data_IF_747442864104
#
_entry.id   IF_747442864104
#
_cell.length_a   1.000
_cell.length_b   1.000
_cell.length_c   1.000
_cell.angle_alpha   90.00
_cell.angle_beta   90.00
_cell.angle_gamma   90.00
#
_symmetry.space_group_name_H-M   'P 1'
#
loop_
_entity.id
_entity.type
_entity.pdbx_description
1 polymer ?
#
# COMPACT_ATOMS: atom_id res chain seq x y z
N UNK A 1 3.09 -14.05 22.85
CA UNK A 1 3.09 -14.37 21.71
C UNK A 1 2.18 -15.36 21.03
N UNK A 2 2.25 -16.67 21.49
CA UNK A 2 1.17 -17.78 21.43
C UNK A 2 -0.44 -17.53 20.53
N UNK A 3 -0.83 -16.35 20.97
CA UNK A 3 -1.94 -16.03 20.98
C UNK A 3 -2.44 -14.94 20.11
N UNK A 4 -1.46 -14.26 20.04
CA UNK A 4 -1.54 -13.40 19.18
C UNK A 4 -1.84 -13.36 17.48
N UNK A 5 -0.55 -14.49 17.30
CA UNK A 5 -0.11 -15.47 15.89
C UNK A 5 -0.87 -16.66 16.02
N UNK A 6 -2.04 -16.40 16.72
CA UNK A 6 -3.04 -17.70 15.88
C UNK A 6 -3.52 -17.91 14.60
N UNK A 7 -3.73 -18.47 13.89
CA UNK A 7 -4.37 -18.51 12.58
C UNK A 7 -6.14 -18.21 12.63
N UNK A 8 -5.96 -17.69 11.79
CA UNK A 8 -7.24 -16.63 11.49
C UNK A 8 -7.29 -15.37 12.73
N UNK A 9 -6.89 -15.12 13.02
CA UNK A 9 -6.55 -14.10 14.34
C UNK A 9 -6.36 -12.69 13.41
N UNK A 10 -7.25 -11.63 13.30
CA UNK A 10 -6.75 -10.05 12.94
C UNK A 10 -6.55 -9.43 13.72
N UNK A 11 -5.67 -8.34 13.05
CA UNK A 11 -5.08 -7.59 13.86
C UNK A 11 -5.15 -5.71 13.27
N UNK A 12 -5.73 -4.94 13.83
CA UNK A 12 -5.31 -3.51 12.84
C UNK A 12 -4.55 -2.84 13.11
N UNK A 13 -3.85 -2.21 12.31
CA UNK A 13 -2.45 -1.52 12.69
C UNK A 13 -2.39 -0.15 11.90
N UNK A 14 -2.42 0.47 12.62
CA UNK A 14 -3.02 2.00 12.39
C UNK A 14 -1.24 2.62 12.13
N UNK A 15 -1.47 2.87 10.97
CA UNK A 15 0.05 3.56 10.59
C UNK A 15 -0.22 5.24 10.09
N UNK A 16 0.79 6.09 10.58
CA UNK A 16 0.59 7.54 10.17
C UNK A 16 -0.81 8.06 11.15
N UNK A 17 -0.68 8.98 12.49
CA UNK A 17 -1.63 9.20 12.92
C UNK A 17 -2.36 10.62 11.96
N UNK A 18 -2.05 11.36 11.37
CA UNK A 18 -2.56 11.99 10.53
C UNK A 18 -3.08 11.66 9.66
N UNK A 19 -2.70 10.60 8.67
CA UNK A 19 -3.38 10.39 7.45
C UNK A 19 -4.44 8.93 7.74
N UNK A 20 -4.23 8.46 9.02
CA UNK A 20 -4.68 7.18 10.11
C UNK A 20 -4.52 5.93 8.82
N UNK A 21 -3.84 5.68 8.55
CA UNK A 21 -3.73 4.28 7.16
C UNK A 21 -4.03 3.32 8.33
N UNK A 22 -5.13 2.33 8.35
CA UNK A 22 -5.66 1.34 8.66
C UNK A 22 -5.19 0.14 7.70
N UNK A 23 -4.77 -0.77 8.11
CA UNK A 23 -4.03 -2.12 7.65
C UNK A 23 -4.59 -3.84 8.51
N UNK A 24 -5.31 -4.21 7.86
CA UNK A 24 -5.69 -5.20 8.47
C UNK A 24 -4.86 -6.30 7.96
N UNK A 25 -3.92 -7.01 8.97
CA UNK A 25 -2.95 -8.04 9.24
C UNK A 25 -3.85 -9.23 9.62
N UNK A 26 -4.09 -10.23 8.53
CA UNK A 26 -4.48 -11.67 9.38
C UNK A 26 -3.81 -12.65 9.32
N UNK A 27 -3.33 -13.32 10.44
CA UNK A 27 -2.36 -14.72 10.27
C UNK A 27 -3.09 -15.95 9.88
N UNK A 28 -3.09 -15.94 8.14
CA UNK A 28 -3.83 -17.04 7.30
C UNK A 28 -2.69 -18.27 7.86
N UNK A 29 -1.52 -18.81 7.61
CA UNK A 29 -0.78 -19.81 8.13
C UNK A 29 0.42 -19.87 8.96
N UNK A 30 0.77 -21.08 9.78
CA UNK A 30 1.79 -21.15 10.51
C UNK A 30 2.75 -22.60 9.75
N UNK A 31 3.56 -21.97 9.50
CA UNK A 31 4.95 -22.90 8.62
C UNK A 31 6.18 -23.62 9.92
N UNK A 32 6.63 -23.80 9.11
CA UNK A 32 8.36 -24.25 9.91
C UNK A 32 8.84 -23.41 8.37
N UNK A 33 9.43 -22.53 9.45
CA UNK A 33 10.53 -21.67 8.77
C UNK A 33 11.64 -23.26 7.53
N UNK A 34 11.50 -22.11 6.48
CA UNK A 34 12.06 -22.97 5.14
C UNK A 34 13.30 -22.40 5.27
N UNK A 35 14.70 -22.82 5.46
CA UNK A 35 16.43 -22.71 5.51
C UNK A 35 16.72 -22.28 4.25
N UNK A 36 16.06 -22.07 3.35
CA UNK A 36 16.96 -21.73 1.85
C UNK A 36 16.26 -20.57 1.77
N UNK A 37 15.08 -20.16 2.37
CA UNK A 37 14.55 -18.72 2.48
C UNK A 37 15.02 -17.70 2.92
N UNK A 38 15.27 -16.62 2.56
CA UNK A 38 15.65 -14.99 3.46
C UNK A 38 14.06 -14.38 3.81
N UNK A 39 14.10 -13.97 5.21
CA UNK A 39 13.05 -13.98 5.40
C UNK A 39 12.94 -11.90 5.89
N UNK A 40 12.41 -10.89 6.14
CA UNK A 40 10.96 -11.01 5.59
C UNK A 40 11.11 -11.76 3.88
N UNK A 41 9.75 -12.14 3.20
CA UNK A 41 9.64 -12.16 2.18
C UNK A 41 7.74 -11.69 1.65
N UNK A 42 8.00 -10.58 0.60
CA UNK A 42 6.88 -10.92 -0.23
C UNK A 42 6.98 -11.58 -1.12
N UNK A 43 5.31 -12.83 -1.36
CA UNK A 43 5.66 -13.87 -2.19
C UNK A 43 4.35 -13.66 -2.95
N UNK A 44 3.47 -12.21 -2.68
CA UNK A 44 2.08 -11.76 -3.65
C UNK A 44 1.68 -10.65 -3.03
N UNK A 45 0.89 -10.00 -4.53
CA UNK A 45 0.22 -8.34 -3.42
C UNK A 45 -0.81 -8.02 -5.13
N UNK A 46 -1.35 -6.37 -4.63
CA UNK A 46 -2.24 -6.67 -5.90
C UNK A 46 -2.17 -4.60 -5.93
N UNK A 47 -2.19 -4.19 -6.70
CA UNK A 47 -2.37 -2.38 -6.89
C UNK A 47 -1.36 -1.85 -6.22
N UNK A 48 -1.20 -0.56 -6.71
CA UNK A 48 -0.39 0.22 -5.96
C UNK A 48 -0.47 0.51 -4.67
N UNK A 49 0.38 0.80 -3.55
CA UNK A 49 0.53 1.80 -2.21
C UNK A 49 -0.32 3.02 -2.51
N UNK A 50 -1.11 3.61 -1.77
CA UNK A 50 -1.39 4.99 -1.49
C UNK A 50 -0.35 5.62 -0.92
N UNK A 51 0.31 6.98 -1.87
CA UNK A 51 1.03 7.91 -1.64
C UNK A 51 1.30 8.40 0.00
N UNK A 52 2.21 8.81 0.55
CA UNK A 52 2.47 9.02 2.05
C UNK A 52 1.79 10.75 1.76
N UNK A 53 1.37 11.06 3.20
CA UNK A 53 1.21 12.33 3.53
C UNK A 53 -0.45 13.05 2.47
N UNK A 54 -1.25 12.38 1.62
CA UNK A 54 -1.98 12.80 0.69
C UNK A 54 -3.63 13.23 1.73
N UNK A 55 -3.55 12.84 2.98
CA UNK A 55 -4.89 13.10 3.75
C UNK A 55 -5.76 11.68 3.77
N UNK A 56 -4.81 10.34 3.85
CA UNK A 56 -5.49 9.16 4.06
C UNK A 56 -6.03 8.53 2.88
N UNK A 57 -7.29 7.98 2.79
CA UNK A 57 -7.78 7.17 2.05
C UNK A 57 -9.01 8.48 1.25
N UNK A 58 -9.30 9.25 1.70
CA UNK A 58 -9.93 10.35 1.06
C UNK A 58 -9.49 10.84 -0.20
N UNK A 59 -7.80 11.18 0.65
CA UNK A 59 -7.16 12.12 -0.67
C UNK A 59 -6.57 11.04 -1.76
N UNK A 60 -6.57 9.49 -0.90
CA UNK A 60 -5.81 8.76 -2.36
C UNK A 60 -7.39 8.54 -3.22
N UNK A 61 -8.83 8.66 -2.61
CA UNK A 61 -9.74 8.43 -3.82
C UNK A 61 -10.01 9.66 -4.82
N UNK A 62 -9.35 10.74 -4.09
CA UNK A 62 -9.51 12.14 -4.98
C UNK A 62 -8.43 12.18 -6.24
N UNK A 63 -7.49 11.59 -5.83
CA UNK A 63 -6.20 11.24 -6.46
C UNK A 63 -6.67 10.17 -8.03
N UNK A 64 -7.77 9.11 -7.57
CA UNK A 64 -7.94 8.11 -8.53
C UNK A 64 -9.03 8.95 -9.48
N UNK A 65 -9.85 9.57 -8.67
CA UNK A 65 -10.98 10.40 -9.19
C UNK A 65 -10.09 11.23 -10.61
N UNK A 66 -9.35 11.93 -10.10
CA UNK A 66 -8.64 12.84 -10.62
C UNK A 66 -8.14 12.61 -11.90
N UNK A 67 -7.39 11.11 -12.19
CA UNK A 67 -6.40 10.38 -13.16
C UNK A 67 -7.34 10.29 -14.12
N UNK A 68 -8.96 10.17 -13.77
CA UNK A 68 -10.10 9.96 -14.53
C UNK A 68 -10.87 10.84 -15.81
N UNK A 69 -10.47 12.36 -14.97
CA UNK A 69 -10.96 13.39 -15.31
C UNK A 69 -9.64 14.52 -15.49
N UNK A 70 -9.55 14.99 -16.73
CA UNK A 70 -8.33 16.26 -16.43
C UNK A 70 -8.80 17.79 -16.25
N UNK A 71 -9.98 17.64 -15.91
CA UNK A 71 -10.87 18.80 -15.54
C UNK A 71 -10.64 18.48 -13.89
N UNK A 72 -10.18 17.79 -13.24
CA UNK A 72 -10.55 17.50 -11.84
C UNK A 72 -9.92 19.06 -11.39
N UNK A 73 -10.34 19.81 -10.30
CA UNK A 73 -9.50 20.97 -9.74
C UNK A 73 -8.31 20.52 -9.51
N UNK A 74 -7.96 19.39 -8.66
CA UNK A 74 -6.84 19.24 -8.65
C UNK A 74 -6.14 18.24 -9.38
N UNK A 75 -5.83 18.23 -10.54
CA UNK A 75 -5.45 17.31 -11.60
C UNK A 75 -4.26 17.61 -11.77
N UNK A 76 -3.64 18.62 -11.54
CA UNK A 76 -2.18 19.32 -11.68
C UNK A 76 -1.38 19.22 -10.71
N UNK A 77 -2.11 19.55 -9.26
CA UNK A 77 -1.44 19.19 -8.15
C UNK A 77 -0.91 17.34 -7.94
N UNK A 78 -1.79 16.66 -8.17
CA UNK A 78 -1.90 15.11 -7.99
C UNK A 78 -1.02 14.42 -9.46
N UNK A 79 -1.07 15.19 -10.43
CA UNK A 79 0.20 15.10 -11.26
C UNK A 79 1.57 15.18 -11.41
N UNK A 80 1.60 16.07 -10.24
CA UNK A 80 2.91 16.73 -9.20
C UNK A 80 3.32 15.72 -8.16
N UNK A 81 2.34 15.58 -7.37
CA UNK A 81 2.69 14.64 -6.66
C UNK A 81 3.15 13.18 -6.89
N UNK A 82 2.36 12.62 -7.73
CA UNK A 82 2.42 11.27 -9.15
C UNK A 82 4.03 11.47 -9.37
N UNK A 83 4.52 12.40 -10.22
CA UNK A 83 5.90 12.39 -10.31
C UNK A 83 6.85 13.11 -9.90
N UNK A 84 6.97 13.30 -8.01
CA UNK A 84 7.24 13.47 -6.86
C UNK A 84 7.70 12.29 -6.31
N UNK A 85 6.40 11.09 -6.65
CA UNK A 85 6.74 9.98 -6.02
C UNK A 85 7.26 9.02 -6.74
N UNK A 86 7.13 8.71 -7.92
CA UNK A 86 7.77 7.69 -8.52
C UNK A 86 8.39 8.26 -9.88
N UNK A 87 8.67 9.34 -9.72
CA UNK A 87 9.69 9.90 -11.29
C UNK A 87 9.10 9.72 -12.65
N UNK A 88 7.60 9.17 -12.71
CA UNK A 88 7.05 9.44 -14.12
C UNK A 88 5.66 10.24 -13.91
N UNK A 89 5.24 10.50 -15.01
CA UNK A 89 3.71 11.10 -14.92
C UNK A 89 2.55 9.88 -15.30
N UNK A 90 3.43 8.99 -15.75
CA UNK A 90 1.91 8.32 -15.55
C UNK A 90 1.76 6.74 -14.50
N UNK A 91 0.80 7.03 -14.04
CA UNK A 91 0.71 5.95 -12.58
C UNK A 91 -0.76 5.47 -13.03
N UNK A 92 -0.25 3.93 -12.89
CA UNK A 92 -0.85 2.24 -12.81
C UNK A 92 -1.10 1.90 -10.84
N UNK A 93 -2.80 2.49 -10.94
CA UNK A 93 -3.38 2.43 -9.67
C UNK A 93 -3.27 0.60 -9.25
N UNK A 94 -3.13 -0.09 -10.64
CA UNK A 94 -3.25 -1.71 -9.96
C UNK A 94 -2.15 -1.96 -10.34
N UNK A 95 -0.63 -1.80 -10.71
CA UNK A 95 0.47 -2.24 -10.55
C UNK A 95 0.97 -2.71 -9.35
N UNK A 96 1.40 -4.04 -9.45
CA UNK A 96 2.19 -4.39 -8.06
C UNK A 96 3.07 -5.48 -8.88
N UNK A 97 4.26 -5.46 -8.64
CA UNK A 97 5.74 -6.63 -8.29
C UNK A 97 6.05 -6.79 -7.25
N UNK A 98 5.96 -8.25 -6.63
CA UNK A 98 6.68 -8.40 -5.21
C UNK A 98 8.20 -8.42 -5.44
N UNK A 99 8.95 -8.52 -6.62
CA UNK A 99 10.53 -7.96 -7.09
C UNK A 99 10.94 -6.95 -6.32
N UNK A 100 9.59 -5.84 -6.40
CA UNK A 100 10.39 -4.65 -6.54
C UNK A 100 10.11 -4.72 -4.68
N UNK A 101 9.80 -4.79 -3.82
CA UNK A 101 9.70 -5.04 -2.63
C UNK A 101 11.28 -5.36 -2.04
N UNK A 102 12.06 -4.34 -1.48
CA UNK A 102 13.11 -4.62 -0.71
C UNK A 102 12.62 -4.22 1.27
N UNK A 103 13.35 -5.34 1.49
CA UNK A 103 13.47 -5.49 2.98
C UNK A 103 14.27 -5.13 3.87
#
# INVERSE_FOLDING_TARGET
MKEVLRVGKKIIYTYDFGDCWEHLITVESRQSPDLNKKYPCCIDGQNHAPFEDIGGIFGYLDILDALQDPKHPRYDDYMQIIEDEIGEIEFDPTYFNSHDIKF
#
